data_IF_869505621219
#
_entry.id   IF_869505621219
#
_cell.length_a   1.000
_cell.length_b   1.000
_cell.length_c   1.000
_cell.angle_alpha   90.00
_cell.angle_beta   90.00
_cell.angle_gamma   90.00
#
_symmetry.space_group_name_H-M   'P 1'
#
loop_
_entity.id
_entity.type
_entity.pdbx_description
1 polymer ?
#
# COMPACT_ATOMS: atom_id res chain seq x y z
N UNK A 1 -39.69 -7.12 27.04
CA UNK A 1 -39.96 -6.63 25.53
C UNK A 1 -38.36 -6.24 25.22
N UNK A 2 -37.68 -7.34 24.73
CA UNK A 2 -36.73 -6.88 23.84
C UNK A 2 -36.81 -7.41 22.20
N UNK A 3 -36.23 -6.18 21.77
CA UNK A 3 -36.19 -6.17 20.15
C UNK A 3 -34.68 -6.92 19.32
N UNK A 4 -34.60 -7.89 19.07
CA UNK A 4 -33.15 -8.61 18.45
C UNK A 4 -33.15 -8.37 17.11
N UNK A 5 -31.94 -7.96 16.64
CA UNK A 5 -31.84 -6.86 15.18
C UNK A 5 -30.79 -8.22 14.57
N UNK A 6 -31.17 -9.09 13.75
CA UNK A 6 -29.88 -9.82 12.98
C UNK A 6 -29.67 -9.08 11.71
N UNK A 7 -28.15 -8.18 11.79
CA UNK A 7 -27.70 -8.06 10.45
C UNK A 7 -26.81 -9.01 9.50
N UNK A 8 -27.96 -8.95 8.56
CA UNK A 8 -27.43 -9.82 7.35
C UNK A 8 -26.40 -9.10 6.67
N UNK A 9 -25.16 -9.04 6.95
CA UNK A 9 -23.84 -8.47 6.77
C UNK A 9 -23.89 -9.33 5.02
N UNK A 10 -24.69 -8.79 4.10
CA UNK A 10 -24.35 -8.99 2.50
C UNK A 10 -23.44 -8.17 2.51
N UNK A 11 -21.82 -8.53 2.75
CA UNK A 11 -20.64 -7.94 2.07
C UNK A 11 -20.15 -8.69 1.03
N UNK A 12 -20.98 -8.63 0.09
CA UNK A 12 -21.05 -8.79 -1.46
C UNK A 12 -18.93 -8.51 -1.61
N UNK A 13 -18.33 -9.69 -1.35
CA UNK A 13 -16.96 -9.68 -1.95
C UNK A 13 -16.36 -9.52 -2.95
N UNK A 14 -16.22 -8.02 -3.13
CA UNK A 14 -15.79 -7.40 -4.35
C UNK A 14 -14.51 -8.00 -4.96
N UNK A 15 -14.56 -8.62 -5.96
CA UNK A 15 -13.29 -9.39 -6.03
C UNK A 15 -12.38 -8.22 -6.49
N UNK A 16 -10.87 -8.38 -5.49
CA UNK A 16 -9.60 -7.38 -5.39
C UNK A 16 -8.65 -7.09 -6.94
N UNK A 17 -9.61 -6.18 -7.84
CA UNK A 17 -9.02 -6.06 -8.69
C UNK A 17 -7.72 -5.81 -8.73
N UNK A 18 -6.73 -6.36 -9.52
CA UNK A 18 -5.19 -6.65 -9.74
C UNK A 18 -5.00 -4.83 -9.73
N UNK A 19 -3.75 -4.79 -8.56
CA UNK A 19 -3.40 -3.48 -8.40
C UNK A 19 -2.84 -3.20 -9.67
N UNK A 20 -3.20 -1.57 -10.47
CA UNK A 20 -2.49 -1.13 -11.41
C UNK A 20 -1.06 -0.98 -10.95
N UNK A 21 0.05 -1.28 -12.15
CA UNK A 21 1.16 -1.23 -11.52
C UNK A 21 1.51 0.53 -12.48
N UNK A 22 2.50 1.30 -11.82
CA UNK A 22 3.08 2.49 -12.31
C UNK A 22 4.04 2.41 -13.03
N UNK A 23 4.19 3.02 -13.97
CA UNK A 23 5.72 3.31 -14.74
C UNK A 23 6.98 4.34 -14.44
N UNK A 24 8.05 4.39 -14.50
CA UNK A 24 8.67 4.79 -13.86
C UNK A 24 8.54 6.56 -14.32
N UNK A 25 7.83 6.68 -15.68
CA UNK A 25 7.98 7.98 -16.89
C UNK A 25 6.21 8.74 -15.95
N UNK A 26 5.85 8.05 -15.66
CA UNK A 26 4.28 8.40 -14.34
C UNK A 26 4.79 9.72 -13.88
N UNK A 27 4.23 10.93 -14.23
CA UNK A 27 4.64 11.98 -13.34
C UNK A 27 4.16 12.19 -12.15
N UNK A 28 4.81 12.33 -10.96
CA UNK A 28 3.44 12.41 -9.75
C UNK A 28 2.60 11.92 -9.37
N UNK A 29 2.65 10.07 -9.58
CA UNK A 29 1.92 9.12 -9.05
C UNK A 29 1.70 9.06 -7.52
N UNK A 30 2.53 9.75 -6.62
CA UNK A 30 2.27 9.86 -5.05
C UNK A 30 2.84 8.39 -4.93
N UNK A 31 2.11 7.52 -3.38
CA UNK A 31 2.27 6.44 -3.37
C UNK A 31 2.04 5.19 -4.38
N UNK A 32 2.59 4.55 -5.18
CA UNK A 32 2.51 3.19 -6.11
C UNK A 32 2.79 2.45 -6.24
N UNK A 33 2.51 1.00 -6.96
CA UNK A 33 3.15 -0.25 -7.23
C UNK A 33 4.14 -0.13 -8.44
N UNK A 34 5.29 -0.41 -8.15
CA UNK A 34 6.41 -0.60 -9.09
C UNK A 34 6.75 -2.11 -9.51
N UNK A 35 7.17 -2.38 -10.52
CA UNK A 35 8.29 -3.41 -10.67
C UNK A 35 9.44 -3.30 -10.21
N UNK A 36 9.32 -4.49 -9.57
CA UNK A 36 10.72 -5.05 -9.06
C UNK A 36 11.28 -6.28 -9.26
N UNK A 37 12.10 -6.74 -10.43
CA UNK A 37 12.49 -8.18 -10.79
C UNK A 37 13.55 -8.69 -10.04
N UNK A 38 13.20 -9.76 -9.39
CA UNK A 38 14.00 -10.22 -8.59
C UNK A 38 14.94 -11.23 -9.36
N UNK A 39 16.06 -11.34 -9.77
CA UNK A 39 17.04 -12.22 -10.13
C UNK A 39 17.76 -12.98 -8.82
N UNK A 40 17.40 -14.83 -9.05
CA UNK A 40 18.13 -14.92 -8.10
C UNK A 40 19.90 -15.62 -8.66
N UNK A 41 19.88 -15.17 -9.63
CA UNK A 41 21.47 -16.08 -9.96
C UNK A 41 22.20 -14.23 -9.76
N UNK A 42 21.87 -13.62 -10.02
CA UNK A 42 22.38 -12.43 -9.11
C UNK A 42 22.47 -12.37 -7.83
N UNK A 43 21.71 -12.34 -7.05
CA UNK A 43 22.09 -12.44 -5.55
C UNK A 43 22.70 -13.80 -5.43
N UNK A 44 22.71 -15.04 -6.26
CA UNK A 44 23.51 -15.80 -5.36
C UNK A 44 22.74 -17.23 -4.90
N UNK A 45 21.29 -16.84 -4.87
CA UNK A 45 21.01 -17.95 -4.65
C UNK A 45 20.69 -18.75 -5.46
N UNK A 46 21.80 -20.09 -5.37
CA UNK A 46 21.72 -21.66 -6.16
C UNK A 46 20.47 -22.34 -5.73
N UNK A 47 19.58 -22.34 -4.64
CA UNK A 47 19.24 -23.36 -4.14
C UNK A 47 17.33 -22.73 -4.91
N UNK A 48 17.13 -21.94 -5.35
CA UNK A 48 16.10 -21.60 -6.10
C UNK A 48 16.67 -22.68 -7.83
N UNK A 49 15.62 -23.76 -7.93
CA UNK A 49 15.98 -23.87 -9.45
C UNK A 49 15.13 -23.47 -10.42
N UNK A 50 14.12 -22.71 -10.27
CA UNK A 50 13.11 -22.04 -11.00
C UNK A 50 11.55 -21.61 -10.47
N UNK A 51 11.77 -20.01 -10.67
CA UNK A 51 11.94 -19.40 -11.35
C UNK A 51 13.24 -18.95 -11.83
N UNK A 52 14.07 -18.31 -12.20
CA UNK A 52 15.24 -17.59 -12.19
C UNK A 52 15.22 -15.92 -11.98
N UNK A 53 13.50 -15.82 -12.34
CA UNK A 53 13.27 -14.14 -12.61
C UNK A 53 12.11 -14.30 -11.64
N UNK A 54 12.12 -13.05 -10.80
CA UNK A 54 10.30 -12.74 -10.05
C UNK A 54 9.97 -11.33 -9.65
N UNK A 55 9.02 -11.47 -10.27
CA UNK A 55 8.64 -9.69 -9.99
C UNK A 55 7.58 -9.76 -8.52
N UNK A 56 8.87 -9.34 -7.89
CA UNK A 56 8.11 -8.89 -6.47
C UNK A 56 7.36 -8.15 -6.45
N UNK A 57 7.32 -7.06 -7.14
CA UNK A 57 7.03 -5.58 -6.96
C UNK A 57 7.71 -4.90 -5.54
N UNK A 58 7.15 -3.26 -6.01
CA UNK A 58 7.96 -2.91 -4.56
C UNK A 58 6.56 -1.83 -4.72
N UNK A 59 5.75 -1.17 -3.35
CA UNK A 59 5.52 0.30 -2.81
C UNK A 59 6.60 1.63 -3.18
N UNK A 60 6.10 2.30 -3.88
CA UNK A 60 7.23 3.59 -3.62
C UNK A 60 6.32 4.99 -3.75
N UNK A 61 6.85 6.21 -3.25
CA UNK A 61 6.18 6.93 -3.55
C UNK A 61 5.78 8.14 -1.96
N UNK A 62 5.42 9.15 -2.34
CA UNK A 62 5.36 10.16 -1.22
C UNK A 62 3.38 9.91 -0.88
N UNK A 63 3.51 9.68 0.23
CA UNK A 63 1.82 9.82 0.70
C UNK A 63 1.54 10.99 1.64
N UNK A 64 1.55 11.69 0.40
CA UNK A 64 0.70 13.12 0.67
C UNK A 64 -0.92 13.15 0.94
N UNK A 65 -1.35 13.86 1.72
CA UNK A 65 -2.49 13.56 2.33
C UNK A 65 -3.61 13.66 1.36
N UNK A 66 -3.77 13.85 0.12
CA UNK A 66 -4.81 13.69 -0.69
C UNK A 66 -4.55 12.69 -1.51
N UNK A 67 -3.35 11.84 -1.48
CA UNK A 67 -3.47 10.45 -2.61
C UNK A 67 -4.70 9.53 -1.53
N UNK A 68 -5.83 8.70 -2.35
CA UNK A 68 -6.84 8.17 -2.45
C UNK A 68 -6.64 6.55 -1.16
N UNK A 69 -5.19 6.11 -1.59
CA UNK A 69 -4.77 4.72 -0.60
C UNK A 69 -4.55 5.50 1.03
N UNK A 70 -4.43 6.24 1.08
CA UNK A 70 -3.89 6.70 2.70
C UNK A 70 -5.09 6.51 3.91
N UNK A 71 -6.43 6.71 2.83
CA UNK A 71 -7.83 7.12 3.81
C UNK A 71 -7.95 5.18 4.51
N UNK A 72 -7.67 4.25 4.05
CA UNK A 72 -8.20 3.11 4.13
C UNK A 72 -8.85 2.27 5.77
N UNK A 73 -7.50 2.85 6.64
CA UNK A 73 -7.07 2.44 8.09
C UNK A 73 -7.72 3.29 8.94
N UNK A 74 -8.53 3.60 10.29
CA UNK A 74 -9.23 4.61 10.67
C UNK A 74 -8.08 5.35 11.86
N UNK A 75 -6.87 4.29 11.84
CA UNK A 75 -6.02 5.22 12.28
C UNK A 75 -5.01 6.00 11.71
N UNK A 76 -4.99 5.73 10.23
CA UNK A 76 -4.46 6.37 9.66
C UNK A 76 -5.55 8.19 9.34
N UNK A 77 -6.63 8.18 9.19
CA UNK A 77 -7.27 9.12 9.48
C UNK A 77 -7.38 10.16 10.78
N UNK A 78 -6.91 9.47 11.67
CA UNK A 78 -6.67 10.35 13.34
C UNK A 78 -4.96 10.65 13.05
N UNK A 79 -4.13 9.99 12.77
CA UNK A 79 -2.77 10.45 12.10
C UNK A 79 -2.78 11.51 11.46
N UNK A 80 -3.68 11.86 10.56
CA UNK A 80 -3.67 12.50 9.34
C UNK A 80 -4.14 14.47 10.09
N UNK A 81 -5.37 13.93 11.36
CA UNK A 81 -6.00 15.11 12.37
C UNK A 81 -5.33 15.44 13.35
N UNK A 82 -4.18 14.66 13.63
CA UNK A 82 -3.53 15.02 15.21
C UNK A 82 -2.26 15.88 14.50
N UNK A 83 -2.00 16.43 16.10
CA UNK A 83 -1.11 17.59 16.21
C UNK A 83 0.37 17.13 15.14
N UNK A 84 0.33 15.69 15.34
CA UNK A 84 1.92 15.05 14.93
C UNK A 84 2.18 15.39 13.56
N UNK A 85 1.29 15.74 12.65
CA UNK A 85 1.76 16.25 11.35
C UNK A 85 1.95 17.28 11.22
N UNK A 86 2.18 18.52 12.33
CA UNK A 86 2.41 19.62 11.47
C UNK A 86 3.94 19.47 11.36
N UNK A 87 4.34 19.73 9.79
CA UNK A 87 5.18 19.73 8.89
C UNK A 87 6.42 20.75 9.62
N UNK A 88 6.60 21.07 10.38
CA UNK A 88 8.02 21.17 10.78
C UNK A 88 8.69 20.67 12.16
N UNK A 89 8.55 19.65 12.50
CA UNK A 89 9.17 19.03 13.24
C UNK A 89 9.99 18.06 13.08
N UNK A 90 11.38 17.52 12.66
CA UNK A 90 11.74 16.38 12.10
C UNK A 90 10.92 15.52 10.91
N UNK A 91 11.55 15.83 9.89
CA UNK A 91 10.80 15.40 8.15
C UNK A 91 10.88 13.21 8.48
N UNK A 92 10.52 12.95 9.05
CA UNK A 92 10.40 11.32 9.45
C UNK A 92 9.20 11.13 9.99
N UNK A 93 7.67 12.19 10.08
CA UNK A 93 6.56 11.82 10.54
C UNK A 93 5.38 11.76 10.11
N UNK A 94 5.81 11.52 8.67
CA UNK A 94 4.89 11.02 7.66
C UNK A 94 4.16 9.88 7.41
N UNK A 95 3.43 9.65 6.96
CA UNK A 95 2.26 8.40 6.86
C UNK A 95 3.41 7.62 5.47
N UNK A 96 3.99 6.29 5.55
CA UNK A 96 5.05 5.74 4.67
C UNK A 96 3.71 4.96 3.76
N UNK A 97 4.57 4.96 2.59
CA UNK A 97 3.84 3.55 1.58
C UNK A 97 4.35 2.61 1.28
N UNK A 98 3.72 1.82 1.79
CA UNK A 98 3.46 -0.12 2.01
C UNK A 98 2.51 -0.53 1.32
N UNK A 99 3.03 -2.25 1.01
CA UNK A 99 1.68 -3.24 0.55
C UNK A 99 0.53 -3.20 1.40
N UNK A 100 -0.46 -3.20 0.59
CA UNK A 100 -1.74 -3.54 1.60
C UNK A 100 -2.60 -4.60 0.57
N UNK A 101 -3.04 -6.03 1.69
CA UNK A 101 -3.45 -6.66 1.21
C UNK A 101 -4.65 -7.13 0.82
#
# INVERSE_FOLDING_TARGET
MFMSVILASDAKSRGKRSPSVCMPEDQEPGCCLYDLIVDFQQIGWKFIIAPHKYNAYMCRGDCSVNHTHVTRSGHTKVAKTGIITRQDATGNQGMCCHPAE
#
